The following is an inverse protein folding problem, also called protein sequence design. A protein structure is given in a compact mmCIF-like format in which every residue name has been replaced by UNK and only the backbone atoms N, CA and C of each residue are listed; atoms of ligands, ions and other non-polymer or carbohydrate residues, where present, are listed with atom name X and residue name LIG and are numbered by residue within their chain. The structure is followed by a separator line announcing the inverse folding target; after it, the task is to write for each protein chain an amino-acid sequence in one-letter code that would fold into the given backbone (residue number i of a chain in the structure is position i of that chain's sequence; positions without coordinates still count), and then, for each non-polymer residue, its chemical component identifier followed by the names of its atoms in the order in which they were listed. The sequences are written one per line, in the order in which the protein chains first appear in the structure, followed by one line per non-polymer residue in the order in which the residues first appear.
data_IF_302532896678
#
_entry.id   IF_302532896678
#
_cell.length_a   1.000
_cell.length_b   1.000
_cell.length_c   1.000
_cell.angle_alpha   90.00
_cell.angle_beta   90.00
_cell.angle_gamma   90.00
#
_symmetry.space_group_name_H-M   'P 1'
#
loop_
_entity.id
_entity.type
_entity.pdbx_description
1 polymer ?
#
# COMPACT_ATOMS: atom_id res chain seq x y z
N UNK A 1 15.70 14.78 -11.34
CA UNK A 1 17.07 14.50 -11.05
C UNK A 1 17.55 15.93 -11.59
N UNK A 2 17.43 16.80 -12.39
CA UNK A 2 18.44 18.18 -12.72
C UNK A 2 17.81 19.13 -11.57
N UNK A 3 16.19 19.41 -11.19
CA UNK A 3 16.28 20.30 -10.08
C UNK A 3 16.78 19.89 -8.84
N UNK A 4 16.61 18.63 -8.23
CA UNK A 4 17.38 18.50 -6.72
C UNK A 4 19.09 18.81 -7.35
N UNK A 5 19.81 18.30 -8.33
CA UNK A 5 21.16 18.76 -8.74
C UNK A 5 21.16 20.48 -8.62
N UNK A 6 20.26 20.74 -9.49
CA UNK A 6 20.67 22.56 -9.25
C UNK A 6 20.16 23.02 -7.96
N UNK A 7 19.63 22.76 -6.87
CA UNK A 7 19.30 22.55 -5.99
C UNK A 7 20.81 22.62 -4.87
N UNK A 8 21.10 21.22 -4.83
CA UNK A 8 22.79 20.77 -4.43
C UNK A 8 23.65 21.84 -4.40
N UNK A 9 23.59 22.12 -6.15
CA UNK A 9 24.97 23.01 -6.42
C UNK A 9 24.97 24.62 -5.54
N UNK A 10 23.59 24.71 -5.87
CA UNK A 10 23.35 26.18 -5.32
C UNK A 10 23.82 26.37 -3.74
N UNK A 11 23.36 24.96 -2.87
CA UNK A 11 23.59 24.71 -1.30
C UNK A 11 25.12 24.78 -1.20
N UNK A 12 25.73 24.23 -2.01
CA UNK A 12 27.16 24.00 -1.76
C UNK A 12 27.85 25.09 -2.29
N UNK A 13 27.45 26.50 -3.02
CA UNK A 13 27.94 27.37 -3.40
C UNK A 13 28.10 28.68 -2.39
N UNK A 14 27.43 28.43 -1.13
CA UNK A 14 27.70 28.80 0.54
C UNK A 14 27.19 30.51 -0.09
N UNK A 15 26.57 30.67 -1.55
CA UNK A 15 26.35 32.27 -0.79
C UNK A 15 24.78 32.28 -0.32
N UNK A 16 24.04 31.52 -0.22
CA UNK A 16 22.67 31.73 -0.11
C UNK A 16 22.29 32.08 1.43
N UNK A 17 21.66 33.40 1.51
CA UNK A 17 21.44 33.44 3.34
C UNK A 17 20.51 32.47 3.92
N UNK A 18 20.95 32.40 4.95
CA UNK A 18 20.22 31.18 5.80
C UNK A 18 18.62 31.04 5.50
N UNK A 19 18.09 31.93 5.32
CA UNK A 19 16.79 31.34 4.83
C UNK A 19 16.34 30.84 3.23
N UNK A 20 17.05 31.15 2.70
CA UNK A 20 16.89 30.56 1.48
C UNK A 20 17.07 29.35 1.38
N UNK A 21 18.62 28.95 2.00
CA UNK A 21 19.19 27.56 2.33
C UNK A 21 18.06 26.68 3.12
N UNK A 22 17.28 27.17 4.00
CA UNK A 22 16.13 26.24 4.64
C UNK A 22 14.90 25.87 3.57
N UNK A 23 14.36 27.00 2.70
CA UNK A 23 13.58 26.73 1.35
C UNK A 23 13.81 25.71 0.58
N UNK A 24 15.57 26.07 0.42
CA UNK A 24 16.30 24.92 -0.33
C UNK A 24 16.10 23.39 -0.02
N UNK A 25 16.59 23.12 0.87
CA UNK A 25 16.18 22.30 1.90
C UNK A 25 15.17 21.48 2.08
N UNK A 26 14.26 22.10 2.33
CA UNK A 26 12.97 21.91 2.32
C UNK A 26 12.65 21.12 0.71
N UNK A 27 12.80 22.26 -0.01
CA UNK A 27 12.39 21.78 -1.81
C UNK A 27 13.31 20.63 -1.79
N UNK A 28 14.15 19.90 -1.85
CA UNK A 28 15.11 19.13 -1.76
C UNK A 28 15.03 17.63 -1.51
N UNK A 29 14.72 17.90 0.25
CA UNK A 29 13.91 16.92 0.55
C UNK A 29 12.71 16.34 0.17
N UNK A 30 11.97 17.09 0.17
CA UNK A 30 10.13 16.89 -0.87
C UNK A 30 10.23 15.84 -2.12
N UNK A 31 12.02 16.34 -2.85
CA UNK A 31 12.05 15.75 -4.28
C UNK A 31 12.83 14.34 -3.85
N UNK A 32 13.82 14.64 -3.22
CA UNK A 32 14.44 12.93 -2.26
C UNK A 32 13.21 12.08 -2.33
N UNK A 33 11.99 12.51 -1.11
CA UNK A 33 10.86 11.50 -1.17
C UNK A 33 10.01 10.95 -2.57
N UNK A 34 10.02 12.05 -3.25
CA UNK A 34 9.38 11.32 -5.16
C UNK A 34 10.04 10.87 -5.47
N UNK A 35 11.27 11.04 -5.45
CA UNK A 35 12.42 9.69 -5.74
C UNK A 35 12.11 8.07 -5.36
N UNK A 36 12.28 8.27 -3.96
CA UNK A 36 12.16 7.25 -3.20
C UNK A 36 10.79 6.78 -3.69
N UNK A 37 10.15 6.92 -3.87
CA UNK A 37 8.64 6.42 -4.16
C UNK A 37 8.46 5.73 -5.66
N UNK A 38 9.08 6.47 -6.44
CA UNK A 38 9.24 6.34 -7.70
C UNK A 38 9.91 4.95 -8.11
N UNK A 39 10.81 4.73 -7.04
CA UNK A 39 11.66 3.52 -7.16
C UNK A 39 11.64 2.50 -6.35
N UNK A 40 10.47 2.43 -5.43
CA UNK A 40 9.76 1.61 -4.73
C UNK A 40 9.01 1.19 -5.63
N UNK A 41 8.21 1.82 -6.54
CA UNK A 41 7.32 1.85 -7.85
C UNK A 41 7.72 0.79 -8.77
N UNK A 42 8.41 0.93 -8.92
CA UNK A 42 9.36 0.45 -10.20
C UNK A 42 10.41 -0.94 -9.63
N UNK A 43 10.40 -1.15 -8.36
CA UNK A 43 10.74 -2.01 -7.80
C UNK A 43 9.57 -3.48 -7.66
N UNK A 44 8.48 -2.75 -7.12
CA UNK A 44 7.37 -3.50 -6.91
C UNK A 44 6.49 -3.97 -9.04
N UNK A 45 6.98 -3.55 -9.76
CA UNK A 45 6.68 -3.94 -10.62
C UNK A 45 7.47 -4.58 -11.46
N UNK A 46 8.84 -4.66 -10.93
CA UNK A 46 9.82 -5.47 -11.19
C UNK A 46 9.47 -6.39 -10.76
N UNK A 47 8.85 -6.64 -9.37
CA UNK A 47 8.89 -7.92 -8.63
C UNK A 47 7.27 -8.41 -8.84
N UNK A 48 6.34 -8.14 -9.87
CA UNK A 48 4.97 -8.34 -9.91
C UNK A 48 5.19 -9.42 -11.45
N UNK A 49 6.25 -8.54 -11.68
CA UNK A 49 6.55 -8.96 -13.57
C UNK A 49 7.43 -10.33 -13.52
N UNK A 50 8.51 -10.46 -12.47
CA UNK A 50 8.91 -11.05 -12.44
C UNK A 50 8.12 -12.64 -11.39
N UNK A 51 7.48 -12.58 -10.93
CA UNK A 51 6.63 -13.43 -10.22
C UNK A 51 5.48 -14.18 -11.35
N UNK A 52 5.01 -13.26 -12.44
CA UNK A 52 4.57 -13.45 -13.55
C UNK A 52 5.48 -14.68 -14.64
N UNK A 53 6.39 -13.52 -14.85
CA UNK A 53 6.90 -14.58 -15.40
C UNK A 53 8.08 -15.87 -14.90
N UNK A 54 8.09 -16.19 -13.41
CA UNK A 54 8.52 -17.24 -13.03
C UNK A 54 6.77 -18.53 -13.11
N UNK A 55 6.31 -18.06 -13.20
CA UNK A 55 4.88 -19.15 -13.56
C UNK A 55 4.18 -19.01 -12.19
N UNK A 56 4.08 -18.07 -11.16
CA UNK A 56 3.92 -17.82 -9.95
C UNK A 56 2.49 -17.26 -9.64
N UNK A 57 1.47 -18.42 -10.19
CA UNK A 57 -0.04 -17.61 -9.94
C UNK A 57 0.03 -16.41 -8.86
N UNK A 58 -0.94 -15.57 -9.30
CA UNK A 58 -1.36 -14.15 -8.26
C UNK A 58 -2.53 -14.91 -7.72
N UNK A 59 -2.76 -15.26 -7.31
CA UNK A 59 -4.36 -15.10 -6.65
C UNK A 59 -4.73 -14.00 -6.08
N UNK A 60 -5.29 -13.05 -6.95
CA UNK A 60 -5.93 -12.05 -5.97
C UNK A 60 -7.07 -12.61 -5.46
N UNK A 61 -6.99 -12.67 -4.35
CA UNK A 61 -8.58 -13.33 -3.39
C UNK A 61 -9.75 -12.02 -4.01
N UNK A 62 -10.34 -12.66 -4.24
CA UNK A 62 -11.78 -12.43 -4.90
C UNK A 62 -12.29 -12.33 -3.52
N UNK A 63 -12.61 -10.59 -2.93
CA UNK A 63 -13.14 -10.51 -1.57
C UNK A 63 -14.96 -10.76 -2.44
N UNK A 64 -15.26 -11.72 -2.13
CA UNK A 64 -16.93 -12.20 -1.78
C UNK A 64 -17.94 -10.84 -1.13
N UNK A 65 -18.50 -10.03 -2.13
CA UNK A 65 -19.55 -9.03 -1.49
C UNK A 65 -20.18 -10.34 -0.52
N UNK A 66 -20.32 -9.88 0.81
CA UNK A 66 -21.59 -10.26 1.55
C UNK A 66 -22.75 -10.09 0.89
N UNK A 67 -23.49 -11.25 -0.04
CA UNK A 67 -24.53 -10.80 0.09
C UNK A 67 -25.66 -10.90 1.34
N UNK A 68 -26.29 -9.72 1.48
CA UNK A 68 -27.06 -8.93 2.29
C UNK A 68 -28.53 -10.11 2.72
N UNK A 69 -28.01 -10.89 4.06
CA UNK A 69 -29.09 -12.03 4.58
C UNK A 69 -30.34 -11.21 5.18
N UNK A 70 -31.39 -10.86 4.35
CA UNK A 70 -32.74 -10.41 5.58
C UNK A 70 -33.98 -10.68 4.83
N UNK A 71 -34.88 -11.61 4.82
CA UNK A 71 -36.17 -12.14 4.74
C UNK A 71 -36.46 -13.30 5.45
N UNK A 72 -36.55 -13.33 6.92
CA UNK A 72 -37.31 -14.36 7.52
C UNK A 72 -38.88 -14.58 7.10
N UNK A 73 -38.65 -15.80 6.80
CA UNK A 73 -40.48 -16.40 7.34
C UNK A 73 -40.14 -18.07 7.03
N UNK A 74 -40.58 -18.15 8.90
CA UNK A 74 -41.99 -19.13 9.05
C UNK A 74 -41.68 -20.80 8.87
N UNK A 75 -41.96 -21.35 9.68
CA UNK A 75 -42.14 -22.57 10.83
C UNK A 75 -41.58 -23.45 11.53
N UNK A 76 -41.56 -23.65 12.52
CA UNK A 76 -41.20 -24.69 13.48
C UNK A 76 -42.31 -26.05 13.04
N UNK A 77 -42.34 -27.10 14.14
CA UNK A 77 -40.99 -27.49 14.80
C UNK A 77 -41.23 -29.40 14.65
N UNK A 78 -40.28 -30.21 14.90
CA UNK A 78 -40.42 -31.61 15.75
C UNK A 78 -39.71 -31.96 16.16
N UNK A 79 -39.12 -31.96 17.77
CA UNK A 79 -39.29 -33.19 18.58
C UNK A 79 -38.33 -34.38 18.15
N UNK A 80 -37.20 -34.48 18.86
CA UNK A 80 -37.01 -35.35 19.69
C UNK A 80 -36.04 -35.45 20.66
N UNK A 81 -35.92 -35.32 21.92
CA UNK A 81 -35.36 -35.64 23.17
C UNK A 81 -34.46 -36.97 22.63
N UNK A 82 -33.44 -36.87 22.94
CA UNK A 82 -32.56 -38.12 23.95
C UNK A 82 -31.47 -37.12 24.36
N UNK A 83 -31.15 -37.71 25.78
CA UNK A 83 -30.49 -37.56 27.05
C UNK A 83 -28.96 -38.07 26.40
N UNK A 84 -27.82 -37.57 26.65
CA UNK A 84 -27.10 -37.94 27.99
C UNK A 84 -25.95 -36.93 28.46
N UNK A 85 -25.82 -36.19 29.48
CA UNK A 85 -24.84 -35.40 29.88
C UNK A 85 -23.80 -36.81 31.00
N UNK A 86 -22.68 -37.57 30.51
CA UNK A 86 -21.69 -37.54 31.45
C UNK A 86 -20.39 -37.90 30.83
N UNK A 87 -19.55 -37.02 30.42
CA UNK A 87 -18.37 -37.23 31.84
C UNK A 87 -18.02 -35.25 31.83
#
# INVERSE_FOLDING_TARGET
MERLEGIVEQMESGKLPLEDLIVRYEEGMNLVKICQERLANAEQKIEIIARDNAGKTTVKDFEATPEPAASASVVEPQNSNDEIQLF
#
